data_IF_425656902677
#
_entry.id   IF_425656902677
#
_cell.length_a   1.000
_cell.length_b   1.000
_cell.length_c   1.000
_cell.angle_alpha   90.00
_cell.angle_beta   90.00
_cell.angle_gamma   90.00
#
_symmetry.space_group_name_H-M   'P 1'
#
loop_
_entity.id
_entity.type
_entity.pdbx_description
1 polymer ?
#
# COMPACT_ATOMS: atom_id res chain seq x y z
N UNK A 1 13.75 -27.27 -9.18
CA UNK A 1 14.11 -26.38 -8.21
C UNK A 1 13.72 -24.89 -8.58
N UNK A 2 12.95 -23.92 -7.87
CA UNK A 2 12.53 -22.79 -7.88
C UNK A 2 13.39 -21.97 -6.46
N UNK A 3 13.45 -20.75 -6.78
CA UNK A 3 14.50 -20.00 -6.04
C UNK A 3 13.55 -18.63 -6.13
N UNK A 4 12.94 -18.09 -5.02
CA UNK A 4 11.94 -17.03 -4.80
C UNK A 4 12.77 -15.86 -3.77
N UNK A 5 14.03 -14.98 -4.53
CA UNK A 5 14.67 -14.15 -3.92
C UNK A 5 14.09 -12.82 -3.03
N UNK A 6 14.52 -12.50 -2.11
CA UNK A 6 13.57 -11.37 -1.59
C UNK A 6 12.68 -10.90 -1.56
N UNK A 7 11.81 -11.93 -0.67
CA UNK A 7 10.36 -11.37 -0.39
C UNK A 7 9.90 -10.91 0.46
N UNK A 8 10.59 -10.19 1.24
CA UNK A 8 10.68 -9.49 2.18
C UNK A 8 9.65 -7.96 1.62
N UNK A 9 9.98 -7.58 0.27
CA UNK A 9 9.00 -6.15 0.23
C UNK A 9 7.27 -6.67 0.21
N UNK A 10 6.88 -8.09 -0.05
CA UNK A 10 5.54 -8.04 0.12
C UNK A 10 4.76 -7.85 1.64
N UNK A 11 6.28 -8.43 2.56
CA UNK A 11 6.02 -8.39 4.03
C UNK A 11 5.61 -7.00 4.42
N UNK A 12 6.93 -5.89 4.03
CA UNK A 12 6.89 -4.66 4.76
C UNK A 12 6.09 -3.39 3.95
N UNK A 13 5.69 -4.31 3.31
CA UNK A 13 4.87 -3.02 1.95
C UNK A 13 3.54 -2.00 3.02
N UNK A 14 3.70 -1.05 2.84
CA UNK A 14 2.17 -0.28 3.40
C UNK A 14 1.09 -0.80 2.90
N UNK A 15 1.52 -1.36 1.50
CA UNK A 15 0.15 -2.04 0.63
C UNK A 15 -0.62 -3.08 1.03
N UNK A 16 -1.80 -2.65 1.57
CA UNK A 16 -2.75 -4.00 1.87
C UNK A 16 -2.71 -4.92 1.16
N UNK A 17 -2.21 -4.79 -0.16
CA UNK A 17 -2.43 -5.96 -1.20
C UNK A 17 -1.08 -6.66 -1.34
N UNK A 18 -0.13 -6.38 -0.85
CA UNK A 18 1.12 -6.43 -1.23
C UNK A 18 1.87 -7.97 -0.48
N UNK A 19 1.05 -8.28 0.48
CA UNK A 19 1.02 -9.35 1.17
C UNK A 19 0.58 -10.95 0.61
N UNK A 20 -0.95 -10.39 -0.34
CA UNK A 20 -1.75 -11.37 -1.30
C UNK A 20 -1.06 -11.82 -2.50
N UNK A 21 -0.20 -10.47 -3.20
CA UNK A 21 0.37 -10.39 -4.57
C UNK A 21 1.38 -11.62 -4.23
N UNK A 22 2.63 -11.53 -3.15
CA UNK A 22 3.51 -12.40 -2.69
C UNK A 22 3.08 -13.73 -2.39
N UNK A 23 1.86 -13.73 -1.77
CA UNK A 23 1.50 -15.40 -1.51
C UNK A 23 0.89 -16.16 -2.79
N UNK A 24 0.22 -15.21 -4.19
CA UNK A 24 -0.36 -15.67 -4.99
C UNK A 24 0.91 -15.92 -6.36
N UNK A 25 2.09 -15.00 -6.13
CA UNK A 25 3.40 -15.60 -6.75
C UNK A 25 3.90 -16.58 -6.47
N UNK A 26 4.17 -16.63 -5.02
CA UNK A 26 4.72 -18.15 -5.09
C UNK A 26 3.64 -19.37 -4.55
N UNK A 27 3.07 -19.31 -4.65
CA UNK A 27 1.58 -20.38 -4.82
C UNK A 27 1.88 -20.75 -6.61
N UNK A 28 2.04 -19.44 -7.62
CA UNK A 28 2.09 -19.48 -8.87
C UNK A 28 3.20 -20.41 -9.15
N UNK A 29 4.18 -19.86 -8.81
CA UNK A 29 5.62 -20.66 -8.93
C UNK A 29 5.95 -22.03 -8.62
N UNK A 30 5.84 -22.08 -7.10
CA UNK A 30 5.44 -23.60 -6.71
C UNK A 30 4.36 -24.65 -7.57
N UNK A 31 3.15 -24.32 -8.51
CA UNK A 31 2.59 -25.18 -8.85
C UNK A 31 3.01 -25.25 -10.52
N UNK A 32 3.40 -24.22 -10.82
CA UNK A 32 4.47 -24.42 -11.99
C UNK A 32 5.97 -25.57 -11.82
N UNK A 33 6.79 -25.26 -10.78
CA UNK A 33 7.93 -25.77 -10.53
C UNK A 33 7.57 -27.80 -10.40
N UNK A 34 6.01 -28.18 -9.88
CA UNK A 34 5.74 -29.31 -9.20
C UNK A 34 5.27 -30.00 -10.57
N UNK A 35 4.88 -28.96 -12.08
CA UNK A 35 4.37 -29.76 -12.95
C UNK A 35 4.90 -31.04 -13.84
N UNK A 36 6.14 -31.21 -14.18
CA UNK A 36 7.13 -32.23 -14.73
C UNK A 36 7.24 -33.34 -14.07
N UNK A 37 7.38 -33.16 -12.45
CA UNK A 37 7.62 -34.73 -11.93
C UNK A 37 7.12 -35.24 -10.68
N UNK A 38 6.09 -33.80 -10.54
CA UNK A 38 5.12 -34.50 -8.84
C UNK A 38 5.99 -33.54 -7.60
N UNK A 39 7.10 -34.18 -7.89
CA UNK A 39 7.95 -33.08 -6.55
C UNK A 39 9.04 -32.50 -7.14
N UNK A 40 8.73 -30.97 -6.22
CA UNK A 40 9.54 -29.79 -6.84
C UNK A 40 9.93 -29.03 -5.27
N UNK A 41 10.80 -28.61 -5.32
CA UNK A 41 11.00 -27.67 -3.99
C UNK A 41 11.34 -26.22 -4.56
N UNK A 42 10.68 -25.75 -3.75
CA UNK A 42 10.47 -24.01 -3.90
C UNK A 42 11.57 -23.39 -2.39
N UNK A 43 12.30 -22.86 -2.78
CA UNK A 43 13.57 -22.09 -1.91
C UNK A 43 12.93 -20.80 -2.07
N UNK A 44 12.70 -19.93 -0.58
CA UNK A 44 11.89 -19.02 -0.58
C UNK A 44 13.54 -17.88 0.52
N UNK A 45 13.98 -17.24 0.28
CA UNK A 45 14.51 -16.46 0.75
C UNK A 45 13.98 -15.31 1.26
N UNK A 46 13.83 -14.89 2.96
CA UNK A 46 13.79 -14.10 3.65
C UNK A 46 14.63 -13.66 4.85
N UNK A 47 14.38 -12.33 5.18
CA UNK A 47 14.51 -12.07 6.92
C UNK A 47 14.06 -12.39 8.08
N UNK A 48 12.41 -12.11 7.84
CA UNK A 48 10.97 -12.56 8.09
C UNK A 48 10.56 -14.23 8.25
N UNK A 49 11.60 -15.23 8.44
CA UNK A 49 11.30 -16.46 8.68
C UNK A 49 10.38 -16.98 9.30
N UNK A 50 9.69 -16.32 10.13
CA UNK A 50 8.87 -16.83 11.16
C UNK A 50 7.49 -16.00 11.13
N UNK A 51 7.62 -15.42 9.96
CA UNK A 51 6.30 -14.15 9.70
C UNK A 51 5.59 -15.34 9.34
N UNK A 52 4.11 -15.20 9.80
CA UNK A 52 2.92 -15.77 9.92
C UNK A 52 2.67 -16.39 8.59
N UNK A 53 2.25 -15.73 7.46
CA UNK A 53 1.98 -15.62 6.29
C UNK A 53 2.61 -16.38 5.31
N UNK A 54 4.22 -16.35 5.52
CA UNK A 54 5.25 -17.22 5.10
C UNK A 54 5.22 -18.54 5.65
N UNK A 55 4.64 -18.95 6.63
CA UNK A 55 4.55 -20.34 7.59
C UNK A 55 3.07 -21.03 6.99
N UNK A 56 2.16 -20.08 6.88
CA UNK A 56 0.80 -20.43 6.27
C UNK A 56 1.19 -20.75 4.64
N UNK A 57 1.73 -20.08 3.87
CA UNK A 57 2.35 -20.28 2.33
C UNK A 57 3.01 -21.78 2.96
N UNK A 58 4.10 -21.96 3.41
CA UNK A 58 4.82 -22.96 3.36
C UNK A 58 4.16 -24.33 3.75
N UNK A 59 3.12 -24.42 4.01
CA UNK A 59 1.86 -25.42 3.92
C UNK A 59 1.60 -25.83 3.09
N UNK A 60 1.64 -25.17 1.75
CA UNK A 60 1.07 -25.46 0.76
C UNK A 60 -0.62 -24.97 0.80
N UNK A 61 -1.11 -24.61 1.43
CA UNK A 61 -2.50 -24.40 2.10
C UNK A 61 -3.31 -22.98 1.77
N UNK A 62 -3.15 -22.39 0.38
CA UNK A 62 -3.08 -21.50 0.40
C UNK A 62 -4.52 -20.65 0.74
N UNK A 63 -6.38 -21.49 0.95
CA UNK A 63 -7.16 -21.23 1.75
C UNK A 63 -6.95 -20.81 2.95
N UNK A 64 -5.74 -21.51 4.06
CA UNK A 64 -5.57 -21.09 4.96
C UNK A 64 -4.56 -19.93 5.48
N UNK A 65 -3.77 -19.56 4.27
CA UNK A 65 -3.09 -18.41 3.91
C UNK A 65 -3.75 -17.21 4.03
N UNK A 66 -4.67 -17.60 2.76
CA UNK A 66 -6.15 -16.16 2.64
C UNK A 66 -7.05 -16.00 3.63
N UNK A 67 -7.70 -16.63 4.31
CA UNK A 67 -8.46 -17.03 5.85
C UNK A 67 -7.81 -16.15 7.19
N UNK A 68 -5.89 -16.66 7.17
CA UNK A 68 -5.06 -15.84 8.15
C UNK A 68 -4.99 -14.60 7.47
N UNK A 69 -4.83 -13.90 6.50
CA UNK A 69 -4.83 -13.05 6.29
C UNK A 69 -5.93 -11.96 6.21
N UNK A 70 -7.23 -12.48 5.77
CA UNK A 70 -8.73 -11.96 6.27
C UNK A 70 -8.95 -11.44 7.21
N UNK A 71 -8.24 -12.60 8.54
CA UNK A 71 -8.27 -12.20 10.22
C UNK A 71 -7.66 -10.94 10.22
N UNK A 72 -6.29 -11.03 9.69
CA UNK A 72 -5.21 -10.07 10.07
C UNK A 72 -5.83 -8.64 9.62
N UNK A 73 -6.31 -8.66 8.41
CA UNK A 73 -6.97 -7.40 7.92
C UNK A 73 -8.33 -6.86 8.49
N UNK A 74 -8.76 -8.22 9.31
CA UNK A 74 -9.73 -7.51 9.84
C UNK A 74 -9.40 -6.51 11.27
N UNK A 75 -8.54 -7.31 11.96
CA UNK A 75 -7.90 -7.12 13.20
C UNK A 75 -7.16 -5.27 13.08
N UNK A 76 -6.64 -4.88 11.96
CA UNK A 76 -6.05 -4.07 11.32
C UNK A 76 -6.87 -3.14 10.83
N UNK A 77 -7.82 -3.17 10.70
CA UNK A 77 -9.24 -2.80 9.68
C UNK A 77 -8.68 -1.91 8.67
N UNK A 78 -7.77 -3.01 7.82
CA UNK A 78 -7.86 -2.53 6.29
C UNK A 78 -8.38 -3.12 5.62
N UNK A 79 -8.28 -2.71 4.43
CA UNK A 79 -9.45 -3.43 3.27
C UNK A 79 -9.11 -4.82 2.72
N UNK A 80 -10.49 -5.71 2.59
CA UNK A 80 -12.18 -4.69 2.50
C UNK A 80 -13.13 -4.02 3.86
N UNK A 81 -12.13 -4.49 4.88
CA UNK A 81 -13.16 -3.96 6.33
C UNK A 81 -12.93 -2.51 6.77
N UNK A 82 -12.34 -1.59 5.59
CA UNK A 82 -12.19 -0.18 5.66
C UNK A 82 -12.07 0.34 3.71
N UNK A 83 -12.12 1.35 3.96
CA UNK A 83 -11.89 2.18 2.23
C UNK A 83 -10.99 3.22 2.65
N UNK A 84 -9.53 2.77 1.46
CA UNK A 84 -8.53 3.58 1.48
C UNK A 84 -8.55 4.21 -0.03
N UNK A 85 -7.60 5.94 0.69
CA UNK A 85 -7.04 6.36 -0.72
C UNK A 85 -5.89 7.12 -0.61
N UNK A 86 -4.91 7.08 -1.32
CA UNK A 86 -3.89 7.97 -1.60
C UNK A 86 -3.51 9.68 -1.83
N UNK A 87 -2.92 10.17 -1.47
CA UNK A 87 -3.12 11.79 -2.06
C UNK A 87 -1.37 11.65 -2.21
N UNK A 88 -1.25 11.13 -3.51
CA UNK A 88 0.36 11.59 -4.35
C UNK A 88 0.73 13.02 -4.81
N UNK A 89 1.89 12.99 -3.84
CA UNK A 89 2.55 14.60 -4.33
C UNK A 89 3.77 14.33 -5.52
N UNK A 90 4.22 15.19 -6.57
CA UNK A 90 5.50 15.15 -6.95
C UNK A 90 5.80 16.32 -7.39
N UNK A 91 7.00 17.01 -7.12
CA UNK A 91 7.88 17.74 -7.15
C UNK A 91 9.05 17.50 -7.05
N UNK A 92 9.87 18.52 -7.71
CA UNK A 92 11.74 18.52 -7.66
C UNK A 92 12.14 19.07 -6.23
N UNK A 93 11.32 19.54 -5.84
CA UNK A 93 11.50 19.22 -4.67
C UNK A 93 10.79 18.32 -3.33
N UNK A 94 11.57 17.90 -2.49
CA UNK A 94 10.95 16.78 -1.53
C UNK A 94 10.04 17.92 -0.53
N UNK A 95 11.12 18.83 0.15
CA UNK A 95 10.37 19.96 1.38
C UNK A 95 8.97 20.52 0.78
N UNK A 96 8.60 20.97 -0.03
CA UNK A 96 7.91 21.67 -0.83
C UNK A 96 6.75 20.54 -0.44
N UNK A 97 7.15 19.16 -0.94
CA UNK A 97 6.04 17.83 -1.01
C UNK A 97 5.46 17.95 0.46
N UNK A 98 6.83 17.58 1.35
CA UNK A 98 6.08 17.47 2.74
C UNK A 98 5.12 18.59 3.52
N UNK A 99 5.82 19.56 2.79
CA UNK A 99 4.75 21.10 3.26
C UNK A 99 3.36 20.96 2.90
N UNK A 100 3.11 20.75 1.41
CA UNK A 100 2.03 20.16 0.87
C UNK A 100 1.14 19.22 1.50
N UNK A 101 1.78 17.82 2.03
CA UNK A 101 0.97 16.78 2.20
C UNK A 101 0.98 16.88 3.71
N UNK A 102 1.35 17.98 4.65
CA UNK A 102 1.34 18.53 6.03
C UNK A 102 0.14 18.99 6.41
N UNK A 103 0.39 20.48 5.32
CA UNK A 103 -1.31 20.83 5.36
C UNK A 103 -2.19 20.43 4.41
N UNK A 104 -2.30 19.57 4.30
CA UNK A 104 -3.57 18.37 3.54
C UNK A 104 -3.65 17.27 4.87
N UNK A 105 -2.75 16.94 5.60
CA UNK A 105 -3.21 16.39 6.70
C UNK A 105 -3.82 16.87 7.83
N UNK A 106 -3.50 18.21 8.00
CA UNK A 106 -4.32 19.34 8.89
C UNK A 106 -5.82 19.43 8.57
N UNK A 107 -5.98 19.56 7.61
CA UNK A 107 -7.42 19.48 6.59
C UNK A 107 -8.07 18.57 6.96
N UNK A 108 -7.89 17.05 6.99
CA UNK A 108 -7.81 15.75 7.01
C UNK A 108 -8.29 15.43 8.78
N UNK A 109 -7.46 15.35 9.49
CA UNK A 109 -7.48 15.52 11.46
C UNK A 109 -8.15 15.87 11.72
N UNK A 110 -9.21 16.74 11.03
CA UNK A 110 -10.93 17.35 11.48
C UNK A 110 -11.93 16.30 11.63
N UNK A 111 -11.69 15.27 10.90
CA UNK A 111 -11.85 14.28 10.29
C UNK A 111 -12.50 12.54 11.55
N UNK A 112 -13.33 11.80 10.84
CA UNK A 112 -12.85 10.38 11.46
C UNK A 112 -12.04 9.58 10.43
N UNK A 113 -11.20 10.00 9.89
CA UNK A 113 -10.44 9.10 9.16
C UNK A 113 -9.01 8.95 9.81
N UNK A 114 -8.42 7.80 9.23
CA UNK A 114 -6.94 7.83 10.02
C UNK A 114 -6.04 7.90 8.64
N UNK A 115 -5.01 8.50 9.46
CA UNK A 115 -4.26 9.31 8.18
C UNK A 115 -2.83 8.86 8.43
N UNK A 116 -1.92 8.07 7.66
CA UNK A 116 -0.88 7.35 7.75
C UNK A 116 -0.17 8.85 6.31
N UNK A 117 1.37 9.37 7.45
CA UNK A 117 1.99 10.25 6.46
C UNK A 117 2.69 11.26 6.79
N UNK A 118 2.87 12.10 6.12
CA UNK A 118 3.57 11.93 4.46
C UNK A 118 4.34 11.15 5.05
N UNK A 119 4.59 10.08 3.87
CA UNK A 119 5.81 9.65 3.44
C UNK A 119 6.49 9.10 2.26
N UNK A 120 7.52 8.90 2.20
CA UNK A 120 8.18 8.88 0.28
C UNK A 120 7.68 7.30 0.13
N UNK A 121 7.87 7.62 -1.60
CA UNK A 121 7.37 6.47 -2.29
C UNK A 121 8.31 5.39 -2.38
N UNK A 122 7.97 4.34 -3.22
CA UNK A 122 9.07 3.19 -2.95
C UNK A 122 10.10 3.44 -3.78
N UNK A 123 9.82 4.30 -5.00
CA UNK A 123 10.32 5.13 -5.64
C UNK A 123 10.84 6.53 -5.15
N UNK A 124 11.38 6.85 -4.39
CA UNK A 124 11.11 8.10 -4.02
C UNK A 124 11.88 9.70 -4.64
N UNK A 125 12.68 9.10 -5.30
CA UNK A 125 13.43 10.15 -6.83
C UNK A 125 13.01 9.51 -8.39
N UNK A 126 12.23 9.57 -8.84
CA UNK A 126 12.40 9.52 -10.52
C UNK A 126 12.32 10.65 -11.26
N UNK A 127 13.46 10.20 -12.67
CA UNK A 127 13.67 11.29 -13.29
C UNK A 127 13.56 13.13 -12.69
N UNK A 128 14.34 13.44 -11.41
CA UNK A 128 14.62 14.20 -10.78
C UNK A 128 13.31 14.99 -10.33
N UNK A 129 12.65 14.42 -10.16
CA UNK A 129 11.46 14.94 -9.33
C UNK A 129 10.94 13.86 -8.06
N UNK A 130 11.01 13.90 -6.62
CA UNK A 130 10.53 13.57 -5.54
C UNK A 130 9.36 13.10 -5.58
N UNK A 131 8.57 11.88 -5.06
CA UNK A 131 7.30 11.52 -4.83
C UNK A 131 7.08 10.86 -3.25
N UNK A 132 5.98 11.37 -2.63
CA UNK A 132 5.36 11.19 -1.65
C UNK A 132 3.89 11.03 -1.15
N UNK A 133 3.65 10.34 -0.05
CA UNK A 133 2.25 10.27 -0.26
C UNK A 133 1.74 10.37 1.17
N UNK A 134 0.10 10.48 1.07
CA UNK A 134 -0.70 10.27 2.52
C UNK A 134 -1.21 9.35 2.11
N UNK A 135 -1.53 8.16 2.98
CA UNK A 135 -2.63 7.41 3.05
C UNK A 135 -3.78 7.78 4.02
N UNK A 136 -5.02 7.47 3.51
CA UNK A 136 -6.33 7.92 4.23
C UNK A 136 -7.35 6.56 4.16
N UNK A 137 -7.25 6.46 5.54
CA UNK A 137 -8.50 5.31 5.18
C UNK A 137 -9.37 5.85 6.41
N UNK A 138 -10.71 5.29 6.15
CA UNK A 138 -12.22 5.25 6.54
C UNK A 138 -12.87 4.33 6.52
N UNK A 139 -14.09 4.56 7.60
CA UNK A 139 -14.86 3.51 8.05
C UNK A 139 -15.84 3.18 6.51
N UNK A 140 -16.40 4.51 6.17
CA UNK A 140 -17.27 3.96 5.15
C UNK A 140 -16.89 4.72 3.90
N UNK A 141 -17.74 3.93 2.90
CA UNK A 141 -17.37 4.42 1.58
C UNK A 141 -17.47 6.09 1.28
N UNK A 142 -18.81 6.09 1.86
CA UNK A 142 -19.72 7.42 1.45
C UNK A 142 -18.95 8.65 2.16
N UNK A 143 -17.93 8.00 3.44
CA UNK A 143 -17.50 9.47 4.25
C UNK A 143 -16.03 9.77 3.01
N UNK A 144 -15.25 8.76 2.74
CA UNK A 144 -14.02 9.07 2.22
C UNK A 144 -13.81 9.76 0.96
N UNK A 145 -15.64 9.45 -0.18
CA UNK A 145 -15.56 9.91 -1.06
C UNK A 145 -15.85 11.45 -0.76
N UNK A 146 -16.65 11.64 0.65
CA UNK A 146 -16.87 12.98 0.95
C UNK A 146 -16.11 13.59 1.09
N UNK A 147 -15.32 13.49 2.11
CA UNK A 147 -13.93 13.66 2.39
C UNK A 147 -13.20 14.37 1.16
N UNK A 148 -12.77 13.24 0.10
CA UNK A 148 -11.88 13.47 -0.79
C UNK A 148 -12.71 14.90 -2.05
N UNK A 149 -13.81 14.48 -2.12
CA UNK A 149 -14.29 15.72 -2.82
C UNK A 149 -14.06 17.41 -1.96
N UNK A 150 -14.37 17.55 -0.98
CA UNK A 150 -13.89 18.50 0.01
C UNK A 150 -12.96 19.01 -0.01
N UNK A 151 -11.87 18.06 -0.13
CA UNK A 151 -10.27 18.16 -0.37
C UNK A 151 -10.08 18.92 -1.77
N UNK A 152 -10.41 17.99 -2.27
CA UNK A 152 -10.35 18.42 -3.82
C UNK A 152 -10.52 19.69 -4.57
N UNK A 153 -11.39 19.89 -3.98
CA UNK A 153 -12.66 21.64 -4.15
C UNK A 153 -11.68 22.20 -3.24
N UNK A 154 -11.09 22.31 -1.96
CA UNK A 154 -10.18 23.24 -1.44
C UNK A 154 -8.96 23.06 -1.87
N UNK A 155 -8.28 22.23 -2.56
CA UNK A 155 -6.87 22.25 -2.75
C UNK A 155 -6.92 22.71 -4.14
N UNK A 156 -8.15 22.86 -5.25
CA UNK A 156 -7.56 23.82 -6.31
C UNK A 156 -8.57 25.27 -6.07
N UNK A 157 -9.28 25.39 -4.91
CA UNK A 157 -9.75 26.75 -4.52
C UNK A 157 -8.48 27.50 -4.44
N UNK A 158 -7.72 26.53 -3.35
CA UNK A 158 -6.74 27.10 -1.99
C UNK A 158 -5.61 28.05 -3.29
N UNK A 159 -5.63 29.58 -2.94
CA UNK A 159 -4.34 30.89 -3.66
C UNK A 159 -3.25 30.05 -3.41
N UNK A 160 -2.70 28.98 -2.37
CA UNK A 160 -1.73 29.09 -1.96
C UNK A 160 -0.85 28.78 -2.95
N UNK A 161 0.58 29.32 -3.00
CA UNK A 161 1.58 29.16 -3.65
C UNK A 161 2.00 27.77 -4.21
N UNK A 162 2.18 26.96 -2.65
CA UNK A 162 2.69 25.71 -2.30
C UNK A 162 2.13 24.56 -3.67
N UNK A 163 0.34 24.66 -3.17
CA UNK A 163 -0.54 23.74 -3.94
C UNK A 163 -0.15 23.96 -5.80
N UNK A 164 0.12 25.15 -6.26
CA UNK A 164 0.58 25.20 -7.65
C UNK A 164 2.05 24.96 -8.19
N UNK A 165 2.85 24.64 -6.79
CA UNK A 165 4.85 23.88 -7.12
C UNK A 165 4.60 22.68 -7.34
N UNK A 166 3.03 21.75 -6.40
CA UNK A 166 3.21 20.09 -6.49
C UNK A 166 2.41 19.77 -7.48
N UNK A 167 2.48 18.71 -8.68
CA UNK A 167 1.65 18.16 -9.26
C UNK A 167 1.47 17.02 -7.80
N UNK A 168 0.15 16.93 -7.71
CA UNK A 168 -1.02 16.38 -6.78
C UNK A 168 -1.57 15.48 -7.28
N UNK A 169 -2.22 14.45 -6.63
CA UNK A 169 -3.16 13.10 -7.55
C UNK A 169 -3.75 12.53 -6.19
N UNK A 170 -4.81 12.45 -6.75
CA UNK A 170 -6.01 11.65 -5.51
C UNK A 170 -6.12 9.94 -6.14
N UNK A 171 -6.25 9.15 -5.71
CA UNK A 171 -6.11 7.61 -6.08
C UNK A 171 -7.07 6.87 -5.18
N UNK A 172 -8.22 6.45 -5.52
CA UNK A 172 -9.19 5.61 -4.65
C UNK A 172 -9.06 4.19 -4.85
N UNK A 173 -9.17 3.51 -3.69
CA UNK A 173 -8.53 2.39 -3.42
C UNK A 173 -7.27 2.01 -4.42
N UNK A 174 -6.11 2.57 -3.99
CA UNK A 174 -4.95 2.30 -5.14
C UNK A 174 -4.56 0.94 -4.56
N UNK A 175 -3.92 0.20 -5.58
CA UNK A 175 -3.35 -1.04 -5.77
C UNK A 175 -1.58 -0.82 -5.59
N UNK A 176 -1.38 0.30 -6.07
CA UNK A 176 0.40 0.98 -5.49
C UNK A 176 0.49 2.05 -5.32
N UNK A 177 1.55 2.19 -4.07
CA UNK A 177 2.13 3.43 -3.00
C UNK A 177 3.32 3.76 -3.79
#
# INVERSE_FOLDING_TARGET
>A
LVVAVDVDQGITSLNSSAVEEMGQQLIQVAGRAGRLDGNATVLVQSRYTNDQNLLQLRSGNYLNFTKSLMKQRQLMNQPPYSFEATIKAVSPNAQTNLEMLIQTKKFIDATNCIVIGPIPAMQSKVRGSYHHHLVIQASTRTGLNKLLADLANSLTADKNKIFKKVRWSINIDPTEF
#
